data_IF_444183724575
#
_entry.id   IF_444183724575
#
_cell.length_a   1.000
_cell.length_b   1.000
_cell.length_c   1.000
_cell.angle_alpha   90.00
_cell.angle_beta   90.00
_cell.angle_gamma   90.00
#
_symmetry.space_group_name_H-M   'P 1'
#
loop_
_entity.id
_entity.type
_entity.pdbx_description
1 polymer ?
#
# COMPACT_ATOMS: atom_id res chain seq x y z
N UNK A 1 -1.56 -25.32 23.11
CA UNK A 1 -0.78 -24.38 23.49
C UNK A 1 -2.19 -23.12 22.94
N UNK A 2 -2.79 -22.31 23.68
CA UNK A 2 -3.41 -21.09 23.04
C UNK A 2 -2.52 -20.18 23.00
N UNK A 3 -1.81 -19.80 21.71
CA UNK A 3 -1.46 -18.92 21.42
C UNK A 3 -2.10 -17.46 20.97
N UNK A 4 -1.93 -16.72 22.36
CA UNK A 4 -2.67 -15.03 22.12
C UNK A 4 -1.97 -14.50 20.86
N UNK A 5 -3.11 -14.49 20.25
CA UNK A 5 -2.75 -13.65 18.80
C UNK A 5 -2.51 -11.59 19.72
N UNK A 6 -1.45 -11.42 19.62
CA UNK A 6 -2.06 -9.67 19.64
C UNK A 6 -2.83 -9.02 18.69
N UNK A 7 -4.17 -8.40 19.18
CA UNK A 7 -4.90 -7.62 18.14
C UNK A 7 -3.76 -6.97 17.48
N UNK A 8 -4.04 -6.50 16.10
CA UNK A 8 -3.32 -5.81 15.45
C UNK A 8 -4.21 -4.03 16.03
N UNK A 9 -2.84 -3.52 15.51
CA UNK A 9 -2.79 -2.23 15.89
C UNK A 9 -3.69 -1.52 14.86
N UNK A 10 -5.18 -0.75 15.36
CA UNK A 10 -6.01 0.12 14.83
C UNK A 10 -6.07 1.26 15.01
N UNK A 11 -5.93 1.87 13.05
CA UNK A 11 -5.80 3.57 13.19
C UNK A 11 -6.82 3.95 13.13
N UNK A 12 -7.36 5.00 13.62
CA UNK A 12 -8.83 6.07 12.52
C UNK A 12 -8.37 7.06 12.10
N UNK A 13 -9.11 7.45 11.06
CA UNK A 13 -8.69 9.09 10.08
C UNK A 13 -9.78 8.63 9.29
N UNK A 14 -10.09 9.86 8.60
CA UNK A 14 -10.65 10.07 7.67
C UNK A 14 -10.54 9.28 6.13
N UNK A 15 -11.75 8.92 5.61
CA UNK A 15 -11.19 8.31 4.38
C UNK A 15 -12.20 8.87 2.99
N UNK A 16 -11.12 8.99 1.70
CA UNK A 16 -12.03 9.71 0.63
C UNK A 16 -11.93 8.59 -0.43
N UNK A 17 -12.20 9.10 -1.92
CA UNK A 17 -11.56 8.51 -2.93
C UNK A 17 -11.13 9.25 -3.55
N UNK A 18 -10.29 8.51 -4.88
CA UNK A 18 -9.39 9.15 -5.66
C UNK A 18 -9.14 7.88 -6.90
N UNK A 19 -9.04 8.44 -8.31
CA UNK A 19 -8.73 7.45 -9.34
C UNK A 19 -7.22 7.48 -9.52
N UNK A 20 -6.94 6.07 -9.67
CA UNK A 20 -5.22 5.66 -10.38
C UNK A 20 -5.29 5.54 -11.33
N UNK A 21 -5.01 6.06 -12.56
CA UNK A 21 -5.06 5.28 -14.30
C UNK A 21 -4.74 3.84 -14.02
N UNK A 22 -3.05 3.37 -13.17
CA UNK A 22 -3.10 2.43 -13.18
C UNK A 22 -1.92 2.21 -11.90
N UNK A 23 -1.60 1.10 -11.86
CA UNK A 23 -0.88 0.40 -10.22
C UNK A 23 0.23 1.57 -10.36
N UNK A 24 0.92 1.50 -11.83
CA UNK A 24 2.26 2.23 -11.99
C UNK A 24 2.04 3.83 -11.60
N UNK A 25 1.32 4.44 -12.07
CA UNK A 25 0.65 5.56 -11.67
C UNK A 25 1.51 6.26 -10.90
N UNK A 26 1.14 5.52 -9.62
CA UNK A 26 1.40 5.85 -7.84
C UNK A 26 2.45 6.18 -7.91
N UNK A 27 2.78 6.35 -6.28
CA UNK A 27 3.72 6.76 -5.85
C UNK A 27 5.10 5.69 -5.59
N UNK A 28 4.17 4.80 -5.55
CA UNK A 28 4.85 3.51 -5.59
C UNK A 28 5.74 2.85 -6.64
N UNK A 29 4.94 3.16 -7.63
CA UNK A 29 5.81 2.98 -9.28
C UNK A 29 5.61 1.83 -9.73
N UNK A 30 4.59 0.85 -8.96
CA UNK A 30 4.54 -0.55 -9.44
C UNK A 30 4.69 -1.15 -10.87
N UNK A 31 6.19 -2.10 -11.34
CA UNK A 31 6.13 -2.77 -12.54
C UNK A 31 5.33 -3.74 -12.34
N UNK A 32 5.37 -4.20 -11.32
CA UNK A 32 4.59 -5.90 -11.10
C UNK A 32 3.31 -5.95 -10.18
N UNK A 33 2.13 -6.35 -10.59
CA UNK A 33 1.06 -6.25 -9.33
C UNK A 33 0.02 -7.52 -9.68
N UNK A 34 -0.64 -7.94 -8.60
CA UNK A 34 -1.75 -8.70 -8.48
C UNK A 34 -2.80 -8.32 -9.43
N UNK A 35 -3.65 -8.66 -10.37
CA UNK A 35 -4.70 -7.85 -10.67
C UNK A 35 -5.58 -6.76 -9.77
N UNK A 36 -5.80 -7.20 -8.96
CA UNK A 36 -7.05 -7.10 -7.68
C UNK A 36 -5.93 -5.67 -7.37
N UNK A 37 -5.12 -5.20 -7.86
CA UNK A 37 -4.75 -3.79 -7.03
C UNK A 37 -5.03 -2.87 -7.70
N UNK A 38 -5.61 -3.06 -9.36
CA UNK A 38 -6.42 -2.23 -9.87
C UNK A 38 -7.47 -2.06 -9.49
N UNK A 39 -8.28 -2.24 -8.52
CA UNK A 39 -9.64 -1.86 -7.85
C UNK A 39 -9.32 -1.76 -6.28
N UNK A 40 -8.31 -2.60 -5.52
CA UNK A 40 -8.25 -2.94 -4.10
C UNK A 40 -6.96 -1.71 -3.91
N UNK A 41 -6.86 -0.59 -4.04
CA UNK A 41 -5.45 0.22 -3.91
C UNK A 41 -5.80 1.38 -2.47
N UNK A 42 -4.97 1.71 -2.15
CA UNK A 42 -5.40 3.17 -1.21
C UNK A 42 -3.56 3.91 -1.42
N UNK A 43 -3.69 5.09 -1.34
CA UNK A 43 -2.79 6.22 -0.91
C UNK A 43 -2.32 6.35 0.50
N UNK A 44 -1.73 6.64 1.44
CA UNK A 44 -1.30 6.66 2.48
C UNK A 44 -0.65 8.09 2.97
N UNK A 45 -1.47 8.82 3.73
CA UNK A 45 -0.38 10.23 4.35
C UNK A 45 0.75 10.13 4.23
N UNK A 46 1.65 10.89 3.88
CA UNK A 46 3.27 11.14 3.99
C UNK A 46 3.92 10.52 5.28
N UNK A 47 2.91 10.80 6.54
CA UNK A 47 3.73 9.76 8.13
C UNK A 47 3.66 8.09 7.58
N UNK A 48 2.45 7.87 7.46
CA UNK A 48 2.45 6.40 7.08
C UNK A 48 3.19 6.04 5.93
N UNK A 49 3.30 6.51 4.79
CA UNK A 49 4.08 6.24 3.52
C UNK A 49 5.44 6.28 4.08
N UNK A 50 5.52 6.55 4.72
CA UNK A 50 6.54 6.51 5.78
C UNK A 50 8.30 6.06 4.35
N UNK A 51 8.49 7.63 3.61
CA UNK A 51 9.77 7.56 2.16
C UNK A 51 9.40 5.76 1.27
N UNK A 52 8.45 5.82 1.32
CA UNK A 52 7.87 4.15 0.18
C UNK A 52 8.09 2.92 1.21
N UNK A 53 8.27 2.64 3.03
CA UNK A 53 8.77 1.55 3.16
C UNK A 53 7.13 1.16 3.21
N UNK A 54 6.22 2.09 2.98
CA UNK A 54 4.51 1.20 3.20
C UNK A 54 4.25 0.67 2.12
N UNK A 55 4.98 1.08 0.55
CA UNK A 55 4.89 0.29 -0.42
C UNK A 55 4.61 -1.25 -0.41
N UNK A 56 3.38 -1.89 -1.11
CA UNK A 56 3.07 -3.83 -1.23
C UNK A 56 2.71 -4.04 0.29
N UNK A 57 2.74 -3.02 1.18
CA UNK A 57 1.87 -3.27 2.45
C UNK A 57 0.70 -3.35 1.94
N UNK A 58 -0.04 -4.38 2.49
CA UNK A 58 -2.21 -4.59 2.59
C UNK A 58 -2.83 -3.49 4.27
N UNK A 59 -3.40 -3.24 4.11
CA UNK A 59 -4.32 -2.84 5.73
C UNK A 59 -5.59 -3.04 5.36
N UNK A 60 -6.07 -3.75 6.18
CA UNK A 60 -7.96 -4.19 6.09
C UNK A 60 -8.11 -2.75 6.65
N UNK A 61 -9.30 -2.50 5.98
CA UNK A 61 -10.41 -0.98 6.68
C UNK A 61 -12.09 -1.59 6.52
N UNK A 62 -12.45 -0.94 7.32
CA UNK A 62 -13.84 -0.97 7.74
C UNK A 62 -14.47 0.57 7.93
N UNK A 63 -15.74 0.67 7.48
CA UNK A 63 -16.11 2.03 7.65
C UNK A 63 -16.48 2.39 9.32
N UNK A 64 -16.23 3.45 9.66
CA UNK A 64 -16.88 3.53 10.99
C UNK A 64 -17.54 4.84 11.47
N UNK A 65 -18.19 5.84 10.63
CA UNK A 65 -18.77 6.88 10.35
C UNK A 65 -20.16 6.34 10.73
N UNK A 66 -21.06 7.25 11.32
CA UNK A 66 -22.28 7.03 11.51
C UNK A 66 -23.30 7.00 10.65
N UNK A 67 -22.74 7.76 9.64
CA UNK A 67 -23.33 7.70 8.00
C UNK A 67 -23.11 6.26 7.35
N UNK A 68 -22.22 5.14 7.89
CA UNK A 68 -22.16 3.52 7.51
C UNK A 68 -23.52 3.11 7.76
N UNK A 69 -24.24 3.75 8.23
CA UNK A 69 -25.65 2.83 8.79
C UNK A 69 -25.78 1.57 8.93
N UNK A 70 -24.48 0.87 9.92
CA UNK A 70 -24.19 -0.61 9.99
C UNK A 70 -23.09 -1.16 8.86
N UNK A 71 -23.25 -0.73 7.97
CA UNK A 71 -21.78 -0.89 6.62
C UNK A 71 -21.20 -1.97 7.63
N UNK A 72 -21.44 -3.18 7.57
CA UNK A 72 -20.39 -4.29 7.94
C UNK A 72 -19.04 -4.71 7.22
N UNK A 73 -19.29 -4.21 6.21
CA UNK A 73 -18.12 -4.48 5.04
C UNK A 73 -16.28 -4.09 5.49
N UNK A 74 -15.41 -5.58 4.97
CA UNK A 74 -14.24 -5.05 5.46
C UNK A 74 -13.60 -5.43 4.12
N UNK A 75 -12.58 -4.40 3.69
CA UNK A 75 -11.91 -4.60 2.63
C UNK A 75 -9.96 -4.60 2.63
N UNK A 76 -9.65 -5.71 1.99
CA UNK A 76 -8.18 -5.63 1.79
C UNK A 76 -7.67 -4.29 0.67
N UNK A 77 -6.91 -3.33 1.35
CA UNK A 77 -5.86 -2.71 0.07
C UNK A 77 -4.78 -3.08 0.24
N UNK A 78 -3.71 -2.01 -1.05
CA UNK A 78 -3.17 -2.43 -1.42
C UNK A 78 -2.27 -1.31 -0.98
N UNK A 79 -1.44 -0.45 -0.47
CA UNK A 79 -0.61 0.70 -0.51
C UNK A 79 0.33 0.54 -1.88
N UNK A 80 -0.35 1.66 -2.55
CA UNK A 80 0.48 1.87 -3.91
C UNK A 80 1.15 3.74 -4.31
N UNK A 81 0.18 4.11 -3.29
CA UNK A 81 0.51 5.50 -3.37
C UNK A 81 0.70 6.30 -2.13
N UNK A 82 1.03 7.79 -2.42
CA UNK A 82 1.09 8.66 -1.29
C UNK A 82 0.02 10.07 -1.46
N UNK A 83 -0.96 9.98 -0.45
CA UNK A 83 -2.12 11.31 -0.28
C UNK A 83 -0.85 12.45 0.60
N UNK A 84 -0.26 13.57 -0.75
CA UNK A 84 0.33 14.30 0.49
C UNK A 84 -0.25 15.07 1.40
N UNK A 85 -1.61 15.59 0.82
CA UNK A 85 -2.74 16.23 2.05
C UNK A 85 -3.41 15.73 3.26
N UNK A 86 -3.35 14.26 2.98
CA UNK A 86 -3.86 13.29 3.96
C UNK A 86 -3.56 13.88 5.37
N UNK A 87 -3.99 13.84 6.35
CA UNK A 87 -3.77 13.74 7.66
C UNK A 87 -2.95 12.06 8.35
N UNK A 88 -2.13 11.99 9.35
CA UNK A 88 -1.06 10.96 9.32
C UNK A 88 -2.20 9.67 9.35
N UNK A 89 -3.24 9.65 9.22
CA UNK A 89 -4.45 8.57 9.40
C UNK A 89 -5.34 8.31 8.67
N UNK A 90 -5.22 9.34 7.81
CA UNK A 90 -6.58 9.59 6.70
C UNK A 90 -6.33 8.32 5.60
N UNK A 91 -7.19 7.80 4.70
CA UNK A 91 -6.38 7.20 4.07
C UNK A 91 -7.19 7.66 2.18
N UNK A 92 -7.17 7.76 1.07
CA UNK A 92 -7.07 7.53 0.23
C UNK A 92 -7.38 6.71 -0.80
N UNK A 93 -8.50 5.92 -1.06
CA UNK A 93 -8.50 4.79 -1.55
C UNK A 93 -9.51 5.21 -2.83
N UNK A 94 -9.44 3.50 -4.00
CA UNK A 94 -10.27 3.57 -4.65
C UNK A 94 -11.84 3.87 -4.80
N UNK A 95 -12.13 4.43 -5.44
CA UNK A 95 -14.22 4.66 -5.54
C UNK A 95 -14.96 3.35 -5.29
N UNK A 96 -14.53 2.45 -5.62
CA UNK A 96 -14.92 1.28 -5.71
C UNK A 96 -14.68 0.30 -4.46
N UNK A 97 -13.87 0.58 -3.72
CA UNK A 97 -13.67 0.49 -2.85
C UNK A 97 -13.95 1.14 -1.65
N UNK A 98 -14.71 2.35 -1.80
CA UNK A 98 -15.15 2.94 -0.92
C UNK A 98 -16.46 3.05 -0.74
N UNK A 99 -17.12 2.77 -2.08
CA UNK A 99 -18.43 2.75 -1.87
C UNK A 99 -19.29 1.13 -1.32
N UNK A 100 -18.22 0.24 -1.42
CA UNK A 100 -18.44 -1.00 -0.75
C UNK A 100 -18.46 -1.05 0.71
N UNK A 101 -17.33 -0.28 1.19
CA UNK A 101 -17.32 -0.06 2.46
C UNK A 101 -18.27 0.64 3.44
N UNK A 102 -18.99 2.07 2.81
CA UNK A 102 -20.11 2.59 3.36
C UNK A 102 -21.48 2.20 2.71
N UNK A 103 -21.44 1.01 1.86
CA UNK A 103 -22.55 0.81 1.53
C UNK A 103 -23.23 1.47 0.73
N UNK A 104 -22.41 1.95 -0.25
CA UNK A 104 -22.89 2.97 -1.52
C UNK A 104 -23.37 4.61 -0.99
N UNK A 105 -22.79 4.41 -0.15
CA UNK A 105 -22.52 6.24 0.28
C UNK A 105 -21.34 7.28 -1.10
N UNK A 106 -21.99 8.06 -2.05
CA UNK A 106 -21.21 8.57 -2.63
C UNK A 106 -20.35 9.39 -2.15
N UNK A 107 -19.60 10.12 -2.81
CA UNK A 107 -17.89 10.10 -2.29
C UNK A 107 -18.48 11.73 -1.55
N UNK A 108 -17.34 11.15 0.00
CA UNK A 108 -17.21 12.52 0.58
C UNK A 108 -16.41 12.08 1.65
N UNK A 109 -15.68 12.75 2.83
CA UNK A 109 -15.34 12.25 3.99
C UNK A 109 -15.75 11.34 5.05
N UNK A 110 -15.55 10.73 5.65
CA UNK A 110 -16.16 9.46 6.43
C UNK A 110 -15.06 8.84 7.50
N UNK A 111 -15.48 8.95 8.41
CA UNK A 111 -14.62 8.05 9.29
C UNK A 111 -14.37 6.58 9.08
N UNK A 112 -12.65 5.98 9.14
CA UNK A 112 -12.45 4.81 8.52
C UNK A 112 -11.59 4.27 9.73
N UNK A 113 -11.62 3.28 10.03
CA UNK A 113 -11.11 2.64 10.92
C UNK A 113 -10.11 1.33 9.99
N UNK A 114 -8.39 1.46 10.49
CA UNK A 114 -8.10 0.13 9.76
C UNK A 114 -6.50 -0.32 10.51
N UNK A 115 -5.83 -1.00 9.91
CA UNK A 115 -5.03 -2.08 10.84
C UNK A 115 -4.12 -2.57 9.35
N UNK A 116 -2.47 -2.52 9.87
CA UNK A 116 -1.49 -3.31 8.42
C UNK A 116 -2.14 -5.00 8.95
N UNK A 117 -2.09 -5.24 7.83
CA UNK A 117 -2.16 -6.83 7.75
C UNK A 117 -1.62 -7.63 6.27
N UNK A 118 -1.42 -8.65 6.05
CA UNK A 118 -0.61 -10.25 5.08
C UNK A 118 -1.61 -9.27 4.25
N UNK A 119 -0.94 -9.50 2.97
CA UNK A 119 -1.73 -9.13 1.74
C UNK A 119 -2.70 -10.66 1.19
N UNK A 120 -3.80 -10.48 0.91
CA UNK A 120 -4.09 -11.65 0.92
C UNK A 120 -3.94 -12.63 -0.84
N UNK A 121 -3.20 -12.74 -0.99
CA UNK A 121 -2.12 -13.42 -2.57
C UNK A 121 -1.11 -13.98 -1.89
N UNK A 122 -1.03 -15.30 -3.04
CA UNK A 122 0.56 -15.99 -2.71
C UNK A 122 0.73 -16.23 -4.37
N UNK A 123 2.14 -15.67 -4.56
CA UNK A 123 3.29 -15.57 -5.20
C UNK A 123 4.43 -15.61 -5.24
N UNK A 124 5.27 -15.62 -6.23
CA UNK A 124 6.69 -15.78 -6.01
C UNK A 124 7.10 -14.21 -6.12
N UNK A 125 8.19 -13.76 -5.46
CA UNK A 125 8.71 -12.78 -5.39
C UNK A 125 9.77 -12.64 -6.71
N UNK A 126 9.12 -11.40 -7.78
CA UNK A 126 9.50 -11.61 -8.85
C UNK A 126 10.71 -9.95 -8.49
N UNK A 127 11.71 -10.03 -9.10
CA UNK A 127 12.58 -8.80 -8.83
C UNK A 127 12.58 -7.88 -10.06
N UNK A 128 11.55 -6.94 -10.22
CA UNK A 128 11.77 -6.06 -11.85
C UNK A 128 12.69 -5.46 -11.94
N UNK A 129 13.65 -5.21 -12.90
CA UNK A 129 15.07 -4.09 -13.18
C UNK A 129 14.13 -2.99 -13.12
N UNK A 130 14.54 -1.43 -12.65
CA UNK A 130 14.22 -0.51 -12.83
C UNK A 130 14.54 0.46 -14.57
N UNK A 131 13.44 0.45 -15.07
CA UNK A 131 13.95 1.20 -16.65
C UNK A 131 15.23 2.47 -16.07
N UNK A 132 16.20 2.46 -17.18
CA UNK A 132 17.62 3.07 -16.96
C UNK A 132 18.61 2.57 -16.29
N UNK A 133 18.48 1.03 -15.70
CA UNK A 133 19.15 0.37 -14.91
C UNK A 133 20.56 -0.12 -16.10
N UNK A 134 21.43 -0.17 -15.57
CA UNK A 134 23.02 -0.74 -16.94
C UNK A 134 24.10 -0.77 -15.91
N UNK A 135 25.45 -1.30 -16.53
CA UNK A 135 26.31 -1.52 -15.63
C UNK A 135 26.72 -0.82 -14.69
N UNK A 136 26.51 0.58 -14.99
CA UNK A 136 26.88 1.46 -13.69
C UNK A 136 26.13 1.81 -12.77
N UNK A 137 24.53 1.50 -13.09
CA UNK A 137 24.12 2.28 -11.87
C UNK A 137 22.63 0.69 -12.07
N UNK A 138 22.33 0.19 -10.89
CA UNK A 138 21.39 -1.21 -11.02
C UNK A 138 20.14 -0.51 -9.73
N UNK A 139 19.05 -0.40 -9.96
CA UNK A 139 17.68 -0.54 -8.86
C UNK A 139 16.89 -1.78 -9.24
N UNK A 140 16.37 -1.86 -8.08
CA UNK A 140 15.16 -3.29 -8.59
C UNK A 140 14.07 -2.87 -7.81
N UNK A 141 12.74 -3.59 -8.09
CA UNK A 141 11.83 -3.47 -7.07
C UNK A 141 11.29 -4.99 -6.89
N UNK A 142 10.76 -5.26 -5.65
CA UNK A 142 10.56 -6.62 -5.52
C UNK A 142 9.34 -6.43 -5.22
N UNK A 143 8.30 -6.88 -6.44
CA UNK A 143 6.84 -7.33 -6.51
C UNK A 143 6.10 -8.93 -6.10
N UNK A 144 5.14 -8.85 -5.78
CA UNK A 144 4.71 -10.18 -5.46
C UNK A 144 4.68 -10.40 -3.55
N UNK A 145 5.29 -9.64 -2.73
CA UNK A 145 5.69 -9.66 -1.41
C UNK A 145 4.26 -9.43 -0.76
N UNK A 146 4.32 -10.74 0.54
CA UNK A 146 2.59 -10.76 0.66
C UNK A 146 2.75 -9.55 2.00
N UNK A 147 3.87 -9.15 2.66
CA UNK A 147 4.38 -8.31 3.84
C UNK A 147 5.53 -7.21 2.89
N UNK A 148 5.93 -5.83 3.57
CA UNK A 148 6.46 -4.91 3.72
C UNK A 148 8.22 -5.81 3.11
N UNK A 149 8.67 -5.26 2.62
CA UNK A 149 10.18 -5.51 2.47
C UNK A 149 11.04 -4.81 3.16
N UNK A 150 11.92 -5.12 4.40
CA UNK A 150 12.61 -4.64 4.90
C UNK A 150 13.73 -3.79 4.05
N UNK A 151 14.42 -4.82 3.26
CA UNK A 151 15.70 -4.89 2.82
C UNK A 151 15.66 -5.85 1.43
N UNK A 152 16.79 -5.36 0.88
CA UNK A 152 16.94 -6.12 -0.65
C UNK A 152 18.79 -6.48 -0.78
N UNK A 153 19.19 -7.59 -1.26
CA UNK A 153 20.57 -7.55 -1.00
C UNK A 153 21.35 -8.09 -2.77
N UNK A 154 21.78 -7.87 -3.40
CA UNK A 154 21.85 -8.24 -4.26
C UNK A 154 23.29 -8.89 -4.46
N UNK A 155 23.56 -9.82 -4.89
CA UNK A 155 24.79 -11.07 -4.49
C UNK A 155 25.55 -9.99 -3.06
N UNK A 156 24.59 -10.45 -2.18
CA UNK A 156 25.22 -10.09 -1.12
C UNK A 156 25.72 -8.66 -0.45
N UNK A 157 25.64 -7.70 -1.53
CA UNK A 157 25.07 -7.05 -1.45
C UNK A 157 24.35 -5.72 -0.91
N UNK A 158 24.65 -4.83 0.15
CA UNK A 158 23.32 -4.32 0.05
C UNK A 158 23.05 -2.69 -0.47
N UNK A 159 21.52 -2.56 -0.67
CA UNK A 159 20.91 -1.58 -1.15
C UNK A 159 20.69 -0.91 -0.27
N UNK A 160 20.23 0.81 -0.57
CA UNK A 160 19.42 1.71 -0.45
C UNK A 160 18.31 2.00 -1.49
N UNK A 161 17.35 2.73 -0.69
CA UNK A 161 16.36 2.94 -1.30
C UNK A 161 16.16 4.26 -2.68
N UNK A 162 15.49 4.22 -3.48
CA UNK A 162 15.62 5.50 -4.20
C UNK A 162 14.54 6.54 -3.62
N UNK A 163 14.95 7.77 -3.03
CA UNK A 163 14.05 8.56 -2.56
C UNK A 163 12.47 9.17 -3.06
N UNK A 164 12.47 8.86 -4.13
CA UNK A 164 11.33 9.14 -5.30
C UNK A 164 10.08 8.22 -5.63
N UNK A 165 10.75 6.68 -5.30
CA UNK A 165 10.09 5.58 -5.75
C UNK A 165 10.64 4.26 -5.22
N UNK A 166 9.26 3.74 -4.74
CA UNK A 166 9.79 1.98 -4.56
C UNK A 166 10.75 1.19 -5.35
N UNK A 167 12.30 1.08 -5.15
CA UNK A 167 13.59 0.88 -5.75
C UNK A 167 14.45 0.81 -5.11
N UNK A 168 15.12 -0.40 -4.60
CA UNK A 168 16.44 -0.33 -4.35
C UNK A 168 17.35 -0.53 -4.99
N UNK A 169 18.19 0.44 -5.24
CA UNK A 169 19.62 0.71 -5.45
C UNK A 169 21.00 0.24 -5.18
N UNK A 170 21.49 -0.47 -5.41
CA UNK A 170 22.70 -0.99 -5.45
C UNK A 170 23.62 -0.07 -4.59
N UNK A 171 24.41 0.26 -3.49
CA UNK A 171 24.96 1.41 -3.36
C UNK A 171 26.44 1.12 -3.92
N UNK A 172 27.44 2.29 -4.58
CA UNK A 172 28.23 2.20 -5.03
C UNK A 172 29.42 1.20 -3.97
N UNK A 173 30.32 0.50 -3.88
CA UNK A 173 31.50 0.43 -3.41
C UNK A 173 32.24 1.56 -3.25
#
# INVERSE_FOLDING_TARGET
MVTTMSRAQEFTGDGTGYVLDKPSSGNCNFMNVPEVVSTNYVALATERFARTAACGKCIQVRCTDVQCNGATATETLYVVDRCPECAKDDLDFSPEVFLKLTGGIEPGRLKMTWSYVTCPHSSDIVMCKKPGSSGFWLAVQPAGAVTGVSSVKINGKSTGMVDSAYYFKLESS
#
